data_IF_519192045740
#
_entry.id   IF_519192045740
#
_cell.length_a   1.000
_cell.length_b   1.000
_cell.length_c   1.000
_cell.angle_alpha   90.00
_cell.angle_beta   90.00
_cell.angle_gamma   90.00
#
_symmetry.space_group_name_H-M   'P 1'
#
loop_
_entity.id
_entity.type
_entity.pdbx_description
1 polymer ?
#
# COMPACT_ATOMS: atom_id res chain seq x y z
N UNK A 1 30.07 -19.16 74.44
CA UNK A 1 29.03 -20.46 74.37
C UNK A 1 27.65 -19.89 74.50
N UNK A 2 26.37 -20.10 73.32
CA UNK A 2 26.76 -20.39 72.10
C UNK A 2 26.26 -19.61 71.09
N UNK A 3 26.32 -19.07 69.77
CA UNK A 3 25.65 -18.69 68.80
C UNK A 3 24.40 -19.37 68.46
N UNK A 4 23.42 -18.49 68.36
CA UNK A 4 22.30 -18.97 67.84
C UNK A 4 21.63 -18.21 66.75
N UNK A 5 22.44 -18.60 65.58
CA UNK A 5 21.79 -17.72 64.11
C UNK A 5 20.67 -18.18 64.24
N UNK A 6 19.27 -17.36 63.76
CA UNK A 6 18.17 -17.65 63.48
C UNK A 6 18.11 -16.90 61.27
N UNK A 7 18.13 -17.65 60.91
CA UNK A 7 18.00 -17.52 59.39
C UNK A 7 16.70 -17.57 58.90
N UNK A 8 15.56 -17.72 58.67
CA UNK A 8 14.90 -17.48 57.71
C UNK A 8 13.62 -15.92 57.76
N UNK A 9 13.69 -15.66 56.04
CA UNK A 9 13.12 -16.15 54.95
C UNK A 9 13.33 -14.71 54.17
N UNK A 10 14.19 -14.91 53.16
CA UNK A 10 13.96 -13.73 52.34
C UNK A 10 12.48 -14.32 51.63
N UNK A 11 11.11 -13.15 51.89
CA UNK A 11 10.42 -13.81 50.93
C UNK A 11 10.45 -12.78 49.67
N UNK A 12 11.09 -13.70 48.50
CA UNK A 12 10.92 -13.31 47.18
C UNK A 12 9.87 -13.38 46.77
N UNK A 13 9.19 -12.25 46.47
CA UNK A 13 7.81 -12.07 45.97
C UNK A 13 8.00 -12.25 44.30
N UNK A 14 7.95 -14.01 43.91
CA UNK A 14 8.25 -13.99 42.80
C UNK A 14 6.09 -13.76 42.22
N UNK A 15 6.90 -12.44 41.32
CA UNK A 15 5.98 -12.44 40.78
C UNK A 15 5.62 -13.01 38.98
N UNK A 16 4.82 -14.26 39.11
CA UNK A 16 4.65 -15.28 38.56
C UNK A 16 4.02 -14.55 37.69
N UNK A 17 4.78 -13.90 36.33
CA UNK A 17 4.28 -13.38 35.46
C UNK A 17 3.05 -14.54 34.60
N UNK A 18 1.54 -14.02 34.68
CA UNK A 18 0.52 -14.79 33.76
C UNK A 18 1.10 -15.16 32.84
N UNK A 19 1.22 -16.51 32.26
CA UNK A 19 1.36 -16.94 31.20
C UNK A 19 0.65 -16.37 29.81
N UNK A 20 1.23 -15.67 29.28
CA UNK A 20 0.59 -14.37 28.38
C UNK A 20 -0.26 -14.95 27.37
N UNK A 21 -1.37 -14.73 27.87
CA UNK A 21 -2.63 -15.64 26.95
C UNK A 21 -2.41 -15.09 25.57
N UNK A 22 -2.10 -15.87 24.77
CA UNK A 22 -2.21 -14.99 23.40
C UNK A 22 -3.51 -14.77 22.91
N UNK A 23 -3.36 -13.49 22.82
CA UNK A 23 -5.20 -12.89 22.80
C UNK A 23 -4.59 -13.27 20.95
N UNK A 24 -5.69 -14.14 20.58
CA UNK A 24 -5.94 -14.41 19.34
C UNK A 24 -6.88 -12.98 19.16
N UNK A 25 -6.09 -12.32 17.96
CA UNK A 25 -6.74 -10.70 17.21
C UNK A 25 -7.96 -11.16 16.62
N UNK A 26 -8.89 -11.30 16.98
CA UNK A 26 -9.96 -11.54 16.69
C UNK A 26 -10.79 -10.01 15.88
N UNK A 27 -10.10 -10.08 14.65
CA UNK A 27 -10.08 -9.22 14.11
C UNK A 27 -11.98 -9.14 13.83
N UNK A 28 -12.31 -7.96 14.02
CA UNK A 28 -14.09 -6.96 13.92
C UNK A 28 -14.37 -8.19 12.75
N UNK A 29 -13.57 -7.53 11.62
CA UNK A 29 -13.05 -7.37 10.31
C UNK A 29 -12.34 -8.48 9.78
N UNK A 30 -13.11 -10.05 9.81
CA UNK A 30 -12.75 -11.42 9.49
C UNK A 30 -12.35 -11.33 7.95
N UNK A 31 -11.57 -10.90 7.88
CA UNK A 31 -11.15 -10.90 5.91
C UNK A 31 -11.17 -12.42 5.54
N UNK A 32 -11.70 -12.99 4.34
CA UNK A 32 -11.79 -14.14 4.05
C UNK A 32 -10.12 -14.57 4.08
N UNK A 33 -9.93 -16.30 3.92
CA UNK A 33 -8.73 -16.40 4.42
C UNK A 33 -8.24 -16.57 2.83
N UNK A 34 -8.77 -16.43 1.98
CA UNK A 34 -8.02 -16.22 0.32
C UNK A 34 -7.13 -14.96 0.02
N UNK A 35 -8.64 -13.89 0.85
CA UNK A 35 -7.95 -12.19 1.29
C UNK A 35 -7.15 -12.10 1.89
N UNK A 36 -6.65 -12.66 2.59
CA UNK A 36 -5.79 -12.93 3.59
C UNK A 36 -4.24 -13.26 2.81
N UNK A 37 -4.13 -14.66 2.03
CA UNK A 37 -3.39 -14.85 1.02
C UNK A 37 -2.81 -13.87 -0.08
N UNK A 38 -4.00 -13.29 -0.61
CA UNK A 38 -3.40 -12.18 -1.19
C UNK A 38 -2.94 -11.18 -0.89
N UNK A 39 -3.88 -10.90 0.17
CA UNK A 39 -2.94 -9.50 1.06
C UNK A 39 -1.39 -9.72 1.26
N UNK A 40 -1.50 -11.11 1.40
CA UNK A 40 0.67 -11.24 1.58
C UNK A 40 1.08 -10.92 0.85
N UNK A 41 0.97 -11.18 -0.20
CA UNK A 41 1.27 -11.20 -1.31
C UNK A 41 2.34 -9.91 -1.63
N UNK A 42 3.80 -9.90 -2.18
CA UNK A 42 4.74 -9.38 -2.12
C UNK A 42 4.52 -8.18 -3.40
N UNK A 43 3.88 -8.91 -4.47
CA UNK A 43 3.22 -8.46 -5.79
C UNK A 43 2.03 -7.11 -5.43
N UNK A 44 0.99 -7.62 -4.64
CA UNK A 44 0.23 -7.00 -4.28
C UNK A 44 0.66 -5.39 -3.51
N UNK A 45 1.71 -6.07 -2.68
CA UNK A 45 2.36 -4.74 -1.55
C UNK A 45 3.13 -3.64 -2.62
N UNK A 46 3.53 -4.33 -3.19
CA UNK A 46 4.55 -3.13 -4.60
C UNK A 46 3.75 -2.25 -5.21
N UNK A 47 2.35 -2.57 -5.62
CA UNK A 47 1.07 -2.49 -6.38
C UNK A 47 0.21 -1.42 -5.62
N UNK A 48 0.17 -1.69 -3.87
CA UNK A 48 -0.34 -0.66 -2.99
C UNK A 48 0.54 0.69 -2.90
N UNK A 49 1.63 0.49 -2.55
CA UNK A 49 2.95 1.46 -2.75
C UNK A 49 2.55 2.34 -4.05
N UNK A 50 2.97 1.64 -4.82
CA UNK A 50 2.86 2.75 -6.16
C UNK A 50 1.41 3.78 -6.17
N UNK A 51 0.63 2.78 -5.95
CA UNK A 51 -0.83 3.60 -6.02
C UNK A 51 -0.66 4.88 -4.81
N UNK A 52 -0.37 4.76 -3.75
CA UNK A 52 -0.68 5.58 -2.56
C UNK A 52 0.78 6.81 -2.73
N UNK A 53 1.88 6.40 -4.06
CA UNK A 53 2.87 7.22 -4.43
C UNK A 53 1.82 8.15 -5.33
N UNK A 54 1.13 7.44 -6.04
CA UNK A 54 0.55 8.30 -7.16
C UNK A 54 1.21 7.67 -8.01
N UNK A 55 2.14 6.91 -8.66
CA UNK A 55 2.71 6.38 -10.30
C UNK A 55 1.33 5.42 -10.43
N UNK A 56 0.50 4.52 -9.53
CA UNK A 56 -0.35 3.95 -10.58
C UNK A 56 -1.51 4.34 -10.16
N UNK A 57 -2.56 4.49 -10.66
CA UNK A 57 -4.02 4.50 -10.38
C UNK A 57 -4.85 3.24 -10.36
N UNK A 58 -5.65 3.02 -8.67
CA UNK A 58 -6.94 2.38 -9.14
C UNK A 58 -7.75 2.70 -9.54
N UNK A 59 -8.31 2.19 -10.32
CA UNK A 59 -9.79 2.54 -11.43
C UNK A 59 -10.67 1.61 -11.67
N UNK A 60 -11.72 1.35 -11.74
CA UNK A 60 -12.56 0.04 -11.39
C UNK A 60 -12.19 -1.03 -11.54
N UNK A 61 -11.44 -1.40 -10.43
CA UNK A 61 -10.96 -2.45 -9.86
C UNK A 61 -9.70 -3.17 -10.87
N UNK A 62 -8.95 -2.29 -11.15
CA UNK A 62 -7.75 -2.35 -12.15
C UNK A 62 -6.83 -1.57 -12.08
N UNK A 63 -5.60 -1.91 -11.90
CA UNK A 63 -4.18 -0.85 -11.66
C UNK A 63 -4.38 -0.40 -12.68
N UNK A 64 -4.04 1.31 -13.13
CA UNK A 64 -3.82 1.48 -14.91
C UNK A 64 -2.62 2.71 -14.36
N UNK A 65 -1.87 2.45 -15.51
CA UNK A 65 -0.87 4.01 -15.26
C UNK A 65 -1.62 5.45 -15.72
N UNK A 66 -1.23 6.11 -14.97
CA UNK A 66 -1.69 7.40 -14.83
C UNK A 66 -1.64 7.85 -16.59
N UNK A 67 -2.86 8.86 -16.51
CA UNK A 67 -2.27 9.66 -18.10
C UNK A 67 -1.10 10.45 -18.43
N UNK A 68 -0.61 10.28 -19.42
CA UNK A 68 0.84 10.84 -19.66
C UNK A 68 0.24 11.80 -20.60
N UNK A 69 1.06 12.94 -20.28
CA UNK A 69 1.45 14.53 -20.77
C UNK A 69 2.69 14.35 -21.92
N UNK A 70 2.23 14.29 -23.19
CA UNK A 70 2.86 14.20 -24.02
C UNK A 70 3.30 15.73 -24.46
N UNK A 71 4.53 16.27 -25.29
CA UNK A 71 4.32 16.91 -25.27
C UNK A 71 3.92 17.45 -26.86
N UNK A 72 3.78 18.14 -27.23
CA UNK A 72 3.28 18.86 -28.55
C UNK A 72 1.93 18.15 -29.04
N UNK A 73 1.57 17.22 -27.90
CA UNK A 73 0.15 16.64 -27.99
C UNK A 73 -0.84 16.89 -26.76
N UNK A 74 -1.95 16.78 -26.96
CA UNK A 74 -3.36 16.75 -26.14
C UNK A 74 -3.36 15.74 -25.46
N UNK A 75 -3.39 15.58 -24.14
CA UNK A 75 -4.12 14.51 -23.12
C UNK A 75 -5.11 13.61 -23.52
N UNK A 76 -5.46 12.75 -22.97
CA UNK A 76 -6.28 11.57 -23.42
C UNK A 76 -7.52 12.31 -23.24
N UNK A 77 -9.14 11.85 -23.76
CA UNK A 77 -10.20 12.67 -23.90
C UNK A 77 -10.64 12.72 -22.14
N UNK A 78 -10.29 11.48 -21.24
CA UNK A 78 -10.88 11.47 -20.11
C UNK A 78 -10.53 12.70 -19.04
N UNK A 79 -8.95 12.96 -19.77
CA UNK A 79 -8.61 13.73 -18.68
C UNK A 79 -8.89 15.31 -19.10
N UNK A 80 -9.37 15.37 -20.25
CA UNK A 80 -9.92 16.83 -20.40
C UNK A 80 -10.86 17.22 -19.91
N UNK A 81 -11.16 18.91 -19.57
CA UNK A 81 -12.29 19.14 -18.94
C UNK A 81 -13.32 18.96 -19.56
N UNK A 82 -14.59 19.11 -19.72
CA UNK A 82 -16.18 19.19 -19.76
C UNK A 82 -16.04 20.17 -21.04
N UNK A 83 -15.31 21.11 -20.84
CA UNK A 83 -15.34 22.26 -21.84
C UNK A 83 -14.73 22.69 -23.02
N UNK A 84 -13.51 21.28 -22.86
CA UNK A 84 -12.37 21.46 -23.35
C UNK A 84 -12.55 20.08 -24.54
N UNK A 85 -13.65 19.84 -25.12
CA UNK A 85 -13.74 18.11 -25.37
C UNK A 85 -13.98 17.86 -27.20
N UNK A 86 -13.41 19.16 -27.49
CA UNK A 86 -13.08 19.31 -28.89
C UNK A 86 -12.27 19.52 -29.72
N UNK A 87 -10.55 19.12 -28.58
CA UNK A 87 -9.29 19.11 -28.60
C UNK A 87 -9.02 17.65 -29.74
N UNK A 88 -8.19 17.82 -30.78
CA UNK A 88 -8.19 16.38 -31.71
C UNK A 88 -6.78 16.17 -31.95
N UNK A 89 -6.14 16.78 -31.19
CA UNK A 89 -4.58 16.67 -31.59
C UNK A 89 -3.87 15.44 -30.46
N UNK A 90 -4.47 13.90 -30.19
CA UNK A 90 -4.11 13.63 -29.43
C UNK A 90 -3.34 12.05 -30.19
N UNK A 91 -2.43 11.88 -29.42
CA UNK A 91 -1.45 10.60 -29.92
C UNK A 91 -2.30 9.70 -29.63
N UNK A 92 -2.31 8.62 -30.91
CA UNK A 92 -3.06 7.44 -31.40
C UNK A 92 -2.41 6.17 -31.59
N UNK A 93 -0.63 6.28 -31.83
CA UNK A 93 0.40 5.42 -32.47
C UNK A 93 0.82 4.89 -31.07
N UNK A 94 1.73 3.91 -31.24
CA UNK A 94 2.34 3.04 -30.51
C UNK A 94 3.36 4.28 -29.85
N UNK A 95 4.21 3.75 -29.15
CA UNK A 95 4.95 4.69 -28.03
C UNK A 95 6.44 4.84 -28.83
N UNK A 96 6.86 4.11 -29.25
CA UNK A 96 7.91 3.48 -30.37
C UNK A 96 8.00 4.50 -31.53
N UNK A 97 6.40 5.29 -31.65
CA UNK A 97 6.26 6.06 -33.11
C UNK A 97 6.59 7.19 -32.97
N UNK A 98 6.81 7.65 -31.36
CA UNK A 98 6.70 9.00 -30.73
C UNK A 98 7.86 10.02 -30.74
N UNK A 99 7.42 11.09 -31.67
CA UNK A 99 8.52 12.18 -32.28
C UNK A 99 8.72 13.18 -30.76
N UNK A 100 8.09 12.79 -30.13
CA UNK A 100 7.78 13.80 -28.43
C UNK A 100 8.78 13.92 -27.80
N UNK A 101 9.86 14.83 -28.04
CA UNK A 101 11.03 15.05 -27.25
C UNK A 101 10.94 14.66 -25.96
N UNK A 102 9.76 15.09 -25.35
CA UNK A 102 9.17 14.73 -23.14
C UNK A 102 8.11 13.94 -23.34
N UNK A 103 7.66 13.89 -22.37
CA UNK A 103 6.73 12.20 -21.87
C UNK A 103 7.10 12.94 -20.00
N UNK A 104 5.69 13.41 -19.82
CA UNK A 104 5.72 13.17 -18.32
C UNK A 104 3.88 12.52 -17.44
N UNK A 105 4.35 12.37 -16.48
CA UNK A 105 3.18 11.83 -16.13
C UNK A 105 2.00 13.66 -16.04
N UNK A 106 0.47 12.88 -15.70
CA UNK A 106 0.05 14.02 -15.76
C UNK A 106 -0.50 14.15 -14.60
N UNK A 107 -0.61 15.37 -13.69
CA UNK A 107 -1.30 15.62 -12.26
C UNK A 107 -2.53 15.24 -11.94
#
# INVERSE_FOLDING_TARGET
>A
MASLLICAAARSSCWATPVGQRRHKSHINSVSILQQFYNRLPIRKKYIKAIKKGTLIWDKGQVKIPPLKIEGYDPPKKCLSPLVKNRNNQYRGSFLNLKAHRVEFQD
#
